data_IF_661000213717
#
_entry.id   IF_661000213717
#
_cell.length_a   1.000
_cell.length_b   1.000
_cell.length_c   1.000
_cell.angle_alpha   90.00
_cell.angle_beta   90.00
_cell.angle_gamma   90.00
#
_symmetry.space_group_name_H-M   'P 1'
#
loop_
_entity.id
_entity.type
_entity.pdbx_description
1 polymer ?
#
# COMPACT_ATOMS: atom_id res chain seq x y z
N UNK A 1 -14.72 -8.16 4.50
CA UNK A 1 -14.02 -6.58 3.42
C UNK A 1 -12.73 -7.24 3.59
N UNK A 2 -12.26 -7.76 4.64
CA UNK A 2 -11.00 -8.30 4.97
C UNK A 2 -10.01 -9.30 3.64
N UNK A 3 -10.72 -10.06 3.17
CA UNK A 3 -10.26 -10.88 2.07
C UNK A 3 -9.80 -9.83 0.96
N UNK A 4 -10.47 -8.97 0.67
CA UNK A 4 -10.47 -8.12 -0.92
C UNK A 4 -8.83 -7.24 -0.13
N UNK A 5 -8.77 -7.05 1.07
CA UNK A 5 -7.65 -5.67 1.55
C UNK A 5 -6.32 -7.06 1.75
N UNK A 6 -6.36 -7.97 2.22
CA UNK A 6 -5.54 -9.25 1.84
C UNK A 6 -5.19 -9.34 0.57
N UNK A 7 -5.84 -9.85 -0.73
CA UNK A 7 -5.92 -9.77 -2.07
C UNK A 7 -5.29 -8.74 -2.80
N UNK A 8 -5.65 -7.23 -2.26
CA UNK A 8 -5.33 -6.35 -3.16
C UNK A 8 -3.48 -6.03 -2.54
N UNK A 9 -3.27 -5.99 -1.33
CA UNK A 9 -2.02 -6.16 -0.88
C UNK A 9 -0.91 -6.95 -1.34
N UNK A 10 -1.38 -8.49 -1.44
CA UNK A 10 -0.51 -9.40 -2.18
C UNK A 10 -0.39 -9.13 -3.72
N UNK A 11 -1.69 -8.47 -4.39
CA UNK A 11 -1.55 -8.31 -6.13
C UNK A 11 -0.78 -7.10 -6.19
N UNK A 12 -0.92 -5.99 -5.08
CA UNK A 12 0.18 -4.81 -5.47
C UNK A 12 1.88 -5.47 -5.04
N UNK A 13 2.34 -6.57 -3.86
CA UNK A 13 3.38 -6.70 -3.33
C UNK A 13 4.08 -7.41 -4.82
N UNK A 14 3.20 -8.59 -4.93
CA UNK A 14 3.28 -9.63 -6.53
C UNK A 14 4.25 -8.49 -7.63
N UNK A 15 2.92 -7.53 -7.89
CA UNK A 15 3.25 -6.51 -9.10
C UNK A 15 4.68 -5.68 -8.89
N UNK A 16 4.37 -5.11 -7.91
CA UNK A 16 5.81 -4.13 -7.56
C UNK A 16 7.31 -5.14 -7.75
N UNK A 17 7.19 -6.69 -7.21
CA UNK A 17 8.42 -7.23 -7.60
C UNK A 17 8.24 -7.41 -8.71
N UNK A 18 7.52 -8.09 -9.59
CA UNK A 18 7.42 -8.02 -11.12
C UNK A 18 7.96 -7.00 -12.04
N UNK A 19 6.94 -5.87 -11.51
CA UNK A 19 7.85 -4.61 -12.33
C UNK A 19 8.74 -4.02 -11.89
N UNK A 20 9.63 -4.67 -10.61
CA UNK A 20 11.01 -4.16 -10.17
C UNK A 20 12.17 -5.38 -10.93
N UNK A 21 11.86 -6.74 -11.29
CA UNK A 21 12.53 -7.22 -11.99
C UNK A 21 12.70 -6.81 -13.48
N UNK A 22 11.32 -6.30 -13.91
CA UNK A 22 11.53 -5.79 -15.59
C UNK A 22 12.52 -4.44 -15.57
N UNK A 23 12.51 -3.86 -14.40
CA UNK A 23 13.06 -2.37 -14.05
C UNK A 23 14.28 -2.38 -14.56
N UNK A 24 14.72 -3.92 -13.58
CA UNK A 24 16.64 -3.69 -13.35
C UNK A 24 17.29 -4.42 -14.62
N UNK A 25 15.97 -4.97 -15.73
CA UNK A 25 16.38 -5.61 -16.56
C UNK A 25 16.53 -5.11 -17.82
N UNK A 26 15.69 -3.48 -17.90
CA UNK A 26 15.55 -2.29 -18.71
C UNK A 26 16.83 -1.31 -18.00
N UNK A 27 17.84 -1.60 -16.70
CA UNK A 27 18.73 -0.64 -16.42
C UNK A 27 18.27 0.81 -15.89
N UNK A 28 16.73 0.67 -15.28
CA UNK A 28 15.88 1.32 -14.23
C UNK A 28 14.86 2.40 -15.29
N UNK A 29 14.82 1.97 -16.35
CA UNK A 29 14.26 2.85 -17.41
C UNK A 29 12.79 1.87 -18.28
N UNK A 30 12.28 1.15 -17.51
CA UNK A 30 11.53 0.08 -18.30
C UNK A 30 10.76 2.01 -19.30
N UNK A 31 9.70 1.09 -20.35
CA UNK A 31 9.17 1.77 -21.12
C UNK A 31 7.96 2.08 -20.16
N UNK A 32 7.68 3.37 -21.22
CA UNK A 32 6.20 3.81 -20.49
C UNK A 32 4.85 2.95 -20.29
N UNK A 33 4.79 2.19 -21.42
CA UNK A 33 3.49 2.17 -21.40
C UNK A 33 3.57 0.73 -20.32
N UNK A 34 4.92 0.59 -19.98
CA UNK A 34 5.09 -0.86 -19.09
C UNK A 34 4.59 -0.26 -17.91
N UNK A 35 5.39 1.04 -17.29
CA UNK A 35 5.41 1.73 -16.15
C UNK A 35 3.63 2.21 -15.83
N UNK A 36 2.96 2.55 -17.26
CA UNK A 36 1.47 2.92 -17.00
C UNK A 36 0.44 1.91 -16.90
N UNK A 37 0.91 0.49 -17.25
CA UNK A 37 0.31 -0.68 -17.01
C UNK A 37 0.02 -0.82 -15.65
N UNK A 38 1.63 -1.02 -14.48
CA UNK A 38 1.94 -1.27 -13.13
C UNK A 38 1.14 0.02 -12.25
N UNK A 39 1.77 1.40 -12.54
CA UNK A 39 1.06 2.03 -11.90
C UNK A 39 -0.65 1.97 -11.87
N UNK A 40 -1.21 2.01 -13.10
CA UNK A 40 -2.68 2.15 -12.62
C UNK A 40 -3.12 0.66 -12.28
N UNK A 41 -2.79 -0.29 -12.56
CA UNK A 41 -2.95 -1.76 -11.87
C UNK A 41 -2.69 -1.28 -9.59
N UNK A 42 -1.26 -0.82 -9.95
CA UNK A 42 -1.24 -0.49 -8.53
C UNK A 42 -2.67 0.27 -7.84
N UNK A 43 -2.53 1.52 -8.24
CA UNK A 43 -3.74 2.06 -7.80
C UNK A 43 -5.15 2.02 -7.86
N UNK A 44 -5.48 0.90 -8.74
CA UNK A 44 -6.30 0.24 -9.05
C UNK A 44 -7.38 -0.90 -7.65
N UNK A 45 -5.88 -1.30 -7.13
CA UNK A 45 -5.76 -2.15 -6.09
C UNK A 45 -5.84 -0.99 -4.69
N UNK A 46 -5.21 0.08 -4.59
CA UNK A 46 -5.14 1.10 -3.73
C UNK A 46 -6.20 1.99 -3.34
N UNK A 47 -7.08 1.33 -4.83
CA UNK A 47 -8.96 2.21 -4.56
C UNK A 47 -9.60 0.90 -3.46
N UNK A 48 -9.72 0.11 -3.86
CA UNK A 48 -10.21 -1.32 -2.84
C UNK A 48 -9.73 -1.39 -1.59
N UNK A 49 -8.20 -0.59 -1.83
CA UNK A 49 -8.23 -0.64 0.18
C UNK A 49 -8.39 0.69 0.74
N UNK A 50 -8.28 1.67 0.09
CA UNK A 50 -8.93 2.45 0.60
C UNK A 50 -10.31 2.41 1.09
N UNK A 51 -11.61 2.09 0.83
CA UNK A 51 -12.64 1.60 1.27
C UNK A 51 -12.98 0.48 2.54
N UNK A 52 -11.82 -0.30 2.40
CA UNK A 52 -11.99 -1.70 2.62
C UNK A 52 -11.30 -1.17 4.13
N UNK A 53 -10.53 -1.32 4.15
CA UNK A 53 -9.68 -0.52 5.44
C UNK A 53 -10.25 0.54 5.91
N UNK A 54 -10.31 1.71 6.02
CA UNK A 54 -11.46 2.80 6.43
C UNK A 54 -12.74 2.06 7.22
N UNK A 55 -13.44 1.32 6.23
CA UNK A 55 -14.84 0.88 6.45
C UNK A 55 -13.92 -0.40 8.18
N UNK A 56 -13.45 -0.89 7.71
CA UNK A 56 -12.79 -2.24 8.83
C UNK A 56 -12.43 -1.27 10.29
N UNK A 57 -11.68 -0.24 10.11
CA UNK A 57 -11.26 0.79 10.95
C UNK A 57 -12.35 1.48 12.30
N UNK A 58 -13.62 1.24 11.31
CA UNK A 58 -14.51 2.08 11.79
C UNK A 58 -15.45 1.14 12.37
N UNK A 59 -15.61 -0.25 12.13
CA UNK A 59 -16.66 -0.82 12.89
C UNK A 59 -16.72 -1.24 13.85
N UNK A 60 -15.37 -1.23 14.65
CA UNK A 60 -15.88 -0.97 16.25
C UNK A 60 -16.26 0.25 17.14
N UNK A 61 -15.80 1.34 16.42
CA UNK A 61 -16.37 2.82 17.00
C UNK A 61 -17.56 3.12 16.55
N UNK A 62 -18.43 2.61 16.47
CA UNK A 62 -19.79 3.31 16.35
C UNK A 62 -19.96 4.51 16.47
N UNK A 63 -20.52 5.26 17.17
CA UNK A 63 -20.64 6.27 17.28
C UNK A 63 -19.31 7.59 17.15
N UNK A 64 -18.22 6.91 17.32
CA UNK A 64 -17.04 7.40 17.63
C UNK A 64 -16.82 7.76 15.96
N UNK A 65 -16.97 6.84 15.30
CA UNK A 65 -16.39 6.62 13.57
C UNK A 65 -16.11 7.93 12.80
N UNK A 66 -16.94 9.22 12.88
CA UNK A 66 -16.70 10.40 12.74
C UNK A 66 -15.44 10.75 13.29
N UNK A 67 -15.00 11.03 14.29
CA UNK A 67 -13.67 11.32 14.98
C UNK A 67 -12.81 10.26 14.88
N UNK A 68 -13.04 8.78 14.69
CA UNK A 68 -12.12 7.88 14.05
C UNK A 68 -11.67 8.06 13.13
N UNK A 69 -12.13 8.75 11.69
CA UNK A 69 -12.24 8.65 10.47
C UNK A 69 -11.12 9.97 10.42
N UNK A 70 -11.52 11.53 11.14
CA UNK A 70 -10.72 12.54 11.33
C UNK A 70 -8.71 12.08 11.71
N UNK A 71 -9.30 11.26 12.98
CA UNK A 71 -7.69 11.03 13.65
C UNK A 71 -7.17 9.88 12.28
N UNK A 72 -7.47 9.03 11.91
CA UNK A 72 -6.64 7.64 10.74
C UNK A 72 -6.58 8.93 9.83
N UNK A 73 -7.43 9.85 9.03
CA UNK A 73 -6.95 10.72 7.92
C UNK A 73 -5.72 11.19 8.46
N UNK A 74 -5.81 12.06 9.29
CA UNK A 74 -4.77 13.00 9.89
C UNK A 74 -3.41 11.95 10.53
N UNK A 75 -3.37 11.07 11.05
CA UNK A 75 -2.07 10.10 11.26
C UNK A 75 -1.94 9.32 10.01
N UNK A 76 -2.61 9.26 8.83
CA UNK A 76 -1.81 8.53 7.61
C UNK A 76 -1.05 9.47 6.83
N UNK A 77 -1.56 10.64 6.87
CA UNK A 77 -1.05 11.93 6.20
C UNK A 77 0.17 12.33 6.82
N UNK A 78 0.29 12.19 8.56
CA UNK A 78 1.27 12.66 9.27
C UNK A 78 2.10 11.47 8.99
N UNK A 79 2.24 10.29 8.70
CA UNK A 79 2.61 9.16 8.96
C UNK A 79 3.53 8.87 6.95
N UNK A 80 2.68 9.43 6.46
CA UNK A 80 2.87 9.20 4.62
C UNK A 80 3.78 10.46 3.99
N UNK A 81 3.48 11.15 4.52
CA UNK A 81 4.70 12.67 4.56
C UNK A 81 5.88 12.05 4.55
N UNK A 82 7.04 11.85 5.36
CA UNK A 82 8.15 11.62 5.96
C UNK A 82 8.02 10.88 4.80
N UNK A 83 7.72 9.32 4.68
CA UNK A 83 7.69 8.06 4.42
C UNK A 83 7.88 8.95 2.42
N UNK A 84 6.93 9.13 2.05
CA UNK A 84 7.05 9.53 0.78
C UNK A 84 8.60 10.36 0.54
N UNK A 85 8.39 11.69 1.09
CA UNK A 85 10.05 12.23 1.30
C UNK A 85 10.73 11.51 0.89
N UNK A 86 11.33 10.57 1.79
CA UNK A 86 12.42 9.22 1.90
C UNK A 86 12.57 9.30 0.65
N UNK A 87 11.17 8.15 -0.17
CA UNK A 87 11.21 7.71 -1.20
C UNK A 87 11.63 8.62 -2.36
N UNK A 88 11.04 10.21 -2.15
CA UNK A 88 11.08 11.04 -3.46
C UNK A 88 12.72 11.30 -3.23
N UNK A 89 13.09 11.23 -2.58
CA UNK A 89 14.70 12.15 -1.97
C UNK A 89 15.66 11.25 -2.75
N UNK A 90 15.41 9.83 -2.40
CA UNK A 90 16.17 8.98 -3.42
C UNK A 90 15.68 8.74 -4.69
N UNK A 91 14.83 9.24 -5.57
CA UNK A 91 14.56 9.42 -6.88
C UNK A 91 16.40 9.70 -7.99
N UNK A 92 16.58 9.26 -8.38
CA UNK A 92 17.76 8.80 -8.99
C UNK A 92 18.22 9.20 -10.30
N UNK A 93 16.70 9.25 -11.33
CA UNK A 93 16.71 9.17 -12.76
C UNK A 93 16.59 7.96 -13.04
N UNK A 94 15.90 6.94 -12.17
CA UNK A 94 15.18 5.83 -12.14
C UNK A 94 14.02 5.29 -11.71
N UNK A 95 12.86 4.43 -12.11
CA UNK A 95 12.26 4.44 -11.70
C UNK A 95 12.04 3.43 -9.71
N UNK A 96 13.51 2.82 -9.90
CA UNK A 96 13.30 1.54 -9.02
C UNK A 96 13.13 2.37 -7.82
N UNK A 97 13.64 3.61 -7.25
CA UNK A 97 13.21 4.28 -6.02
C UNK A 97 11.48 3.80 -5.68
N UNK A 98 10.79 4.44 -6.57
CA UNK A 98 9.17 3.90 -6.57
C UNK A 98 8.93 3.18 -6.62
N UNK A 99 9.73 1.81 -6.86
CA UNK A 99 8.57 0.77 -7.21
C UNK A 99 9.35 -0.06 -6.37
N UNK A 100 10.13 0.11 -5.80
CA UNK A 100 10.82 -0.83 -4.48
C UNK A 100 10.10 0.08 -3.38
N UNK A 101 10.01 1.14 -3.20
CA UNK A 101 9.17 1.95 -2.13
C UNK A 101 7.71 1.53 -2.19
N UNK A 102 6.73 1.01 -3.29
CA UNK A 102 5.48 0.95 -3.26
C UNK A 102 5.49 -0.99 -2.61
N UNK A 103 6.52 -1.45 -3.19
CA UNK A 103 6.50 -2.42 -3.08
C UNK A 103 6.88 -3.07 -1.25
N UNK A 104 7.68 -2.57 -0.87
CA UNK A 104 8.17 -2.70 0.72
C UNK A 104 6.95 -2.34 1.41
N UNK A 105 6.52 -0.79 1.59
CA UNK A 105 4.84 -0.22 2.11
C UNK A 105 3.97 -1.10 1.93
N UNK A 106 3.61 -1.63 0.80
CA UNK A 106 2.42 -2.58 1.00
C UNK A 106 2.90 -3.94 1.37
N UNK A 107 4.00 -4.65 1.20
CA UNK A 107 4.84 -5.79 2.13
C UNK A 107 4.80 -5.40 3.47
N UNK A 108 5.31 -4.65 4.01
CA UNK A 108 4.71 -3.88 5.43
C UNK A 108 3.89 -4.66 6.11
N UNK A 109 2.62 -3.44 5.32
CA UNK A 109 1.52 -3.08 5.52
C UNK A 109 0.75 -4.48 5.32
N UNK A 110 0.87 -5.69 4.87
CA UNK A 110 0.93 -6.98 4.46
C UNK A 110 0.65 -7.87 5.85
N UNK A 111 1.93 -7.34 6.38
CA UNK A 111 2.82 -8.05 7.68
C UNK A 111 1.81 -7.67 8.93
N UNK A 112 1.60 -6.24 8.88
CA UNK A 112 0.50 -5.58 9.82
C UNK A 112 -1.00 -5.94 10.08
N UNK A 113 -1.18 -6.09 9.09
CA UNK A 113 -2.63 -6.69 8.48
C UNK A 113 -2.32 -8.29 8.89
N UNK A 114 -1.66 -8.74 8.16
CA UNK A 114 -2.02 -10.73 9.20
C UNK A 114 -1.58 -10.50 10.81
N UNK A 115 -0.82 -9.85 11.25
CA UNK A 115 -0.25 -9.36 12.70
C UNK A 115 -1.52 -9.19 13.53
N UNK A 116 -2.44 -8.24 12.85
CA UNK A 116 -3.87 -8.03 13.18
C UNK A 116 -5.21 -9.07 13.44
N UNK A 117 -4.89 -9.44 12.21
CA UNK A 117 -5.46 -10.96 12.17
C UNK A 117 -5.84 -11.95 12.99
N UNK A 118 -4.51 -12.62 13.17
CA UNK A 118 -3.89 -13.43 14.20
C UNK A 118 -4.33 -13.30 15.49
N UNK A 119 -4.18 -11.79 16.83
CA UNK A 119 -4.25 -10.95 17.23
C UNK A 119 -6.03 -11.47 17.70
N UNK A 120 -6.83 -10.86 16.78
CA UNK A 120 -8.14 -11.09 16.73
C UNK A 120 -8.46 -12.57 16.58
N UNK A 121 -8.31 -13.41 16.24
CA UNK A 121 -7.75 -14.46 16.01
C UNK A 121 -7.98 -15.30 17.41
N UNK A 122 -6.73 -14.95 18.28
CA UNK A 122 -6.50 -15.44 19.84
C UNK A 122 -7.74 -14.91 20.90
N UNK A 123 -8.37 -13.92 20.79
CA UNK A 123 -9.01 -12.81 21.26
C UNK A 123 -10.46 -13.83 21.29
N UNK A 124 -11.04 -14.48 20.30
CA UNK A 124 -12.41 -15.19 20.27
C UNK A 124 -11.92 -16.41 20.59
#
# INVERSE_FOLDING_TARGET
MRFLVWWSLILIVGLSILALAVSLLAGGQPALWFLMAYIMSAFFCIGVLFGNQNSLAMEPLGHLAGIGAAVVGSLSTFISMPLGTIIGQNYNGTVLPLIAGIGLLSGLSLLVVRWAEWKQATQA
#
